data_IF_426986598878
#
_entry.id   IF_426986598878
#
_cell.length_a   1.000
_cell.length_b   1.000
_cell.length_c   1.000
_cell.angle_alpha   90.00
_cell.angle_beta   90.00
_cell.angle_gamma   90.00
#
_symmetry.space_group_name_H-M   'P 1'
#
loop_
_entity.id
_entity.type
_entity.pdbx_description
1 polymer ?
#
# COMPACT_ATOMS: atom_id res chain seq x y z
N UNK A 1 -18.75 -15.59 10.19
CA UNK A 1 -16.93 -15.99 9.42
C UNK A 1 -16.26 -14.67 9.98
N UNK A 2 -14.97 -15.08 9.90
CA UNK A 2 -14.03 -14.20 10.81
C UNK A 2 -13.92 -13.47 9.56
N UNK A 3 -13.85 -12.02 8.91
CA UNK A 3 -13.05 -10.95 7.94
C UNK A 3 -11.49 -11.56 7.90
N UNK A 4 -10.67 -11.36 7.07
CA UNK A 4 -9.79 -11.91 6.13
C UNK A 4 -9.03 -10.88 7.61
N UNK A 5 -7.96 -11.44 8.33
CA UNK A 5 -6.82 -11.11 9.14
C UNK A 5 -6.13 -9.89 8.57
N UNK A 6 -5.54 -9.14 9.39
CA UNK A 6 -4.60 -8.27 9.04
C UNK A 6 -3.16 -9.07 7.99
N UNK A 7 -2.57 -9.80 8.39
CA UNK A 7 -1.97 -10.86 7.72
C UNK A 7 -2.05 -11.29 6.83
N UNK A 8 -3.28 -11.79 6.36
CA UNK A 8 -4.07 -12.17 4.81
C UNK A 8 -3.89 -10.91 4.01
N UNK A 9 -4.35 -10.08 4.65
CA UNK A 9 -3.75 -8.68 3.47
C UNK A 9 -2.98 -8.17 3.37
N UNK A 10 -1.67 -8.22 4.04
CA UNK A 10 -0.53 -8.02 3.99
C UNK A 10 0.01 -9.32 2.82
N UNK A 11 -0.40 -10.66 2.93
CA UNK A 11 0.19 -11.47 1.86
C UNK A 11 -0.56 -11.19 0.93
N UNK A 12 -1.97 -10.61 0.88
CA UNK A 12 -2.55 -10.38 -0.59
C UNK A 12 -1.72 -9.13 -1.53
N UNK A 13 -1.64 -8.08 -0.65
CA UNK A 13 -0.74 -6.89 -1.03
C UNK A 13 0.94 -7.64 -1.56
N UNK A 14 1.29 -8.38 -1.19
CA UNK A 14 2.49 -8.61 -1.61
C UNK A 14 2.51 -9.63 -2.37
N UNK A 15 1.50 -10.47 -2.68
CA UNK A 15 1.22 -11.22 -4.31
C UNK A 15 0.61 -10.43 -5.19
N UNK A 16 0.07 -9.32 -5.07
CA UNK A 16 -0.59 -7.99 -6.11
C UNK A 16 0.77 -7.51 -6.67
N UNK A 17 1.53 -7.06 -5.56
CA UNK A 17 2.39 -5.87 -5.67
C UNK A 17 4.04 -6.66 -6.15
N UNK A 18 3.83 -7.75 -6.32
CA UNK A 18 5.45 -8.61 -6.99
C UNK A 18 6.71 -8.12 -5.20
N UNK A 19 7.26 -9.28 -5.20
CA UNK A 19 8.17 -9.02 -4.62
C UNK A 19 8.87 -7.94 -3.94
N UNK A 20 9.51 -7.63 -5.08
CA UNK A 20 10.31 -6.51 -5.46
C UNK A 20 9.50 -4.96 -5.26
N UNK A 21 8.36 -4.96 -5.92
CA UNK A 21 7.70 -3.57 -5.65
C UNK A 21 7.73 -3.42 -3.74
N UNK A 22 6.98 -4.64 -3.50
CA UNK A 22 6.88 -5.05 -1.61
C UNK A 22 7.57 -4.48 -0.95
N UNK A 23 8.66 -5.08 -1.23
CA UNK A 23 10.36 -4.89 -0.73
C UNK A 23 10.69 -3.47 -0.71
N UNK A 24 10.11 -2.55 -1.97
CA UNK A 24 10.90 -1.18 -2.23
C UNK A 24 9.72 -0.53 -1.33
N UNK A 25 8.13 -0.93 -0.87
CA UNK A 25 7.43 -0.26 -1.02
C UNK A 25 7.89 -0.31 1.19
N UNK A 26 8.67 -1.04 1.53
CA UNK A 26 8.25 -0.95 2.73
C UNK A 26 10.18 -0.79 3.10
N UNK A 27 10.48 0.13 2.06
CA UNK A 27 12.21 -0.19 2.30
C UNK A 27 13.11 -1.56 3.47
N UNK A 28 12.85 -2.51 2.62
CA UNK A 28 12.69 -3.69 3.72
C UNK A 28 13.55 -5.06 2.58
N UNK A 29 14.90 -5.87 2.81
CA UNK A 29 15.21 -6.60 2.12
C UNK A 29 14.44 -7.65 1.76
N UNK A 30 14.51 -8.12 1.01
CA UNK A 30 13.46 -9.49 0.55
C UNK A 30 13.48 -10.38 1.06
N UNK A 31 14.65 -11.05 1.73
CA UNK A 31 14.99 -11.98 2.51
C UNK A 31 14.19 -12.16 3.93
N UNK A 32 13.75 -10.64 4.23
CA UNK A 32 13.22 -10.27 5.44
C UNK A 32 11.27 -10.05 5.19
N UNK A 33 10.82 -10.67 4.27
CA UNK A 33 9.24 -10.62 3.68
C UNK A 33 8.98 -12.14 4.60
N UNK A 34 9.67 -13.13 4.37
CA UNK A 34 8.84 -14.61 4.53
C UNK A 34 8.89 -14.73 6.06
N UNK A 35 9.35 -14.02 6.98
CA UNK A 35 9.26 -14.11 8.25
C UNK A 35 8.10 -12.93 8.51
N UNK A 36 7.99 -12.03 8.10
CA UNK A 36 6.87 -10.73 8.29
C UNK A 36 5.90 -11.19 7.68
N UNK A 37 5.59 -11.90 6.72
CA UNK A 37 4.29 -12.80 6.01
C UNK A 37 3.88 -14.01 6.59
N UNK A 38 4.73 -14.58 7.95
CA UNK A 38 4.64 -15.84 8.89
C UNK A 38 4.17 -15.40 9.50
N UNK A 39 3.66 -14.19 10.05
CA UNK A 39 3.88 -13.71 11.47
C UNK A 39 4.22 -13.76 12.68
N UNK A 40 5.94 -14.51 12.08
CA UNK A 40 7.04 -15.08 13.41
C UNK A 40 7.03 -13.73 13.94
N UNK A 41 7.49 -12.36 13.00
CA UNK A 41 8.05 -11.35 13.81
C UNK A 41 6.82 -10.20 13.63
N UNK A 42 6.12 -9.51 14.10
CA UNK A 42 5.34 -8.50 14.20
C UNK A 42 6.52 -7.32 13.44
N UNK A 43 5.78 -6.83 12.33
CA UNK A 43 6.62 -5.16 11.91
C UNK A 43 6.21 -4.34 12.93
N UNK A 44 7.35 -3.58 13.07
CA UNK A 44 7.69 -2.28 13.82
C UNK A 44 7.77 -1.09 13.60
N UNK A 45 7.97 -0.01 14.19
CA UNK A 45 8.02 1.39 13.50
C UNK A 45 7.80 1.50 12.34
N UNK A 46 8.50 2.05 10.83
CA UNK A 46 8.10 2.38 10.02
C UNK A 46 7.37 1.33 9.12
N UNK A 47 7.86 0.12 9.11
CA UNK A 47 7.62 -0.74 8.38
C UNK A 47 5.75 -1.03 8.39
N UNK A 48 5.44 -0.92 9.74
CA UNK A 48 4.48 -1.09 10.39
C UNK A 48 3.09 -0.44 10.24
N UNK A 49 3.74 1.47 10.20
CA UNK A 49 3.32 2.31 9.53
C UNK A 49 2.93 2.42 8.02
N UNK A 50 3.79 1.80 6.96
CA UNK A 50 3.67 1.72 5.66
C UNK A 50 2.26 0.32 5.16
N UNK A 51 2.88 -0.35 6.16
CA UNK A 51 2.23 -1.52 5.76
C UNK A 51 0.13 -0.76 5.87
N UNK A 52 0.04 -0.94 7.15
CA UNK A 52 -1.07 0.09 7.51
C UNK A 52 -1.80 0.84 6.40
N UNK A 53 -1.00 2.06 6.17
CA UNK A 53 -1.32 3.06 5.14
C UNK A 53 -1.56 2.23 3.82
N UNK A 54 -0.44 1.11 3.28
CA UNK A 54 -1.22 0.92 2.10
C UNK A 54 -2.54 -0.33 2.22
N UNK A 55 -2.48 -0.91 3.26
CA UNK A 55 -4.31 -1.07 3.91
C UNK A 55 -5.37 -0.57 3.47
N UNK A 56 -5.01 0.56 4.22
CA UNK A 56 -5.82 1.48 4.08
C UNK A 56 -6.43 2.12 2.98
N UNK A 57 -5.33 2.56 2.31
CA UNK A 57 -5.52 2.60 0.66
C UNK A 57 -6.19 1.80 -0.24
N UNK A 58 -5.71 0.42 0.14
CA UNK A 58 -6.46 -0.96 -0.61
C UNK A 58 -8.10 -0.32 -0.10
N UNK A 59 -8.58 -0.35 1.17
CA UNK A 59 -9.85 0.02 1.38
C UNK A 59 -10.65 0.58 0.89
N UNK A 60 -9.98 2.26 0.73
CA UNK A 60 -10.78 2.77 0.06
C UNK A 60 -11.25 2.85 -1.66
N UNK A 61 -10.29 1.72 -2.04
CA UNK A 61 -10.50 1.29 -3.84
C UNK A 61 -12.17 0.59 -3.40
N UNK A 62 -12.86 1.05 -4.74
CA UNK A 62 -14.12 0.63 -4.59
C UNK A 62 -14.11 -0.53 -5.87
N UNK A 63 -13.96 -1.66 -5.64
CA UNK A 63 -14.24 -2.68 -5.01
C UNK A 63 -12.90 -2.96 -3.79
N UNK A 64 -12.89 -3.03 -2.93
CA UNK A 64 -11.32 -3.01 -2.23
C UNK A 64 -10.50 -4.56 -2.53
N UNK A 65 -9.36 -4.09 -2.97
CA UNK A 65 -8.61 -5.03 -3.78
C UNK A 65 -7.06 -5.14 -3.66
N UNK A 66 -6.22 -5.74 -3.74
CA UNK A 66 -4.55 -5.67 -3.81
C UNK A 66 -4.79 -5.41 -4.75
N UNK A 67 -5.17 -6.66 -6.27
CA UNK A 67 -4.85 -6.27 -7.30
C UNK A 67 -5.51 -4.96 -7.79
N UNK A 68 -6.41 -4.01 -7.21
CA UNK A 68 -6.81 -2.92 -7.92
C UNK A 68 -6.28 -1.88 -7.07
N UNK A 69 -5.19 -2.14 -6.13
CA UNK A 69 -4.40 -0.95 -5.61
C UNK A 69 -2.95 -1.23 -6.34
N UNK A 70 -2.61 -2.60 -6.63
CA UNK A 70 -1.55 -2.83 -7.53
C UNK A 70 -1.89 -1.75 -9.09
N UNK A 71 -2.76 -1.91 -9.46
CA UNK A 71 -3.41 -1.14 -10.64
C UNK A 71 -3.46 0.50 -10.26
N UNK A 72 -3.94 0.62 -9.40
CA UNK A 72 -3.91 2.20 -8.86
C UNK A 72 -2.54 2.95 -8.76
N UNK A 73 -1.28 1.95 -8.06
CA UNK A 73 -0.28 2.54 -8.11
C UNK A 73 0.41 2.83 -8.96
N UNK A 74 0.39 1.99 -10.72
CA UNK A 74 0.72 2.48 -11.37
C UNK A 74 0.09 3.04 -12.18
N UNK A 75 -0.67 3.83 -11.48
CA UNK A 75 -1.64 4.81 -13.09
C UNK A 75 -1.28 5.69 -12.32
N UNK A 76 -0.40 7.03 -14.03
CA UNK A 76 -0.47 8.31 -13.37
C UNK A 76 -1.37 9.00 -13.23
N UNK A 77 -1.24 9.98 -11.98
CA UNK A 77 -2.14 11.17 -11.69
C UNK A 77 -1.85 12.67 -12.06
N UNK A 78 -2.87 13.13 -13.04
CA UNK A 78 -2.42 14.47 -13.03
C UNK A 78 -2.32 15.58 -11.23
N UNK A 79 -3.08 15.17 -10.52
CA UNK A 79 -2.65 15.93 -9.57
C UNK A 79 -1.47 15.14 -8.50
N UNK A 80 -0.86 14.33 -9.31
CA UNK A 80 0.79 13.85 -8.44
C UNK A 80 1.77 14.49 -9.67
N UNK A 81 1.56 15.26 -10.55
CA UNK A 81 2.56 16.08 -11.32
C UNK A 81 2.52 15.03 -12.80
N UNK A 82 1.76 14.15 -13.04
CA UNK A 82 2.08 12.87 -14.11
C UNK A 82 2.23 12.03 -13.86
N UNK A 83 2.80 11.93 -11.84
CA UNK A 83 3.73 10.59 -11.92
C UNK A 83 2.80 9.95 -10.73
N UNK A 84 3.14 8.55 -10.76
CA UNK A 84 2.45 6.83 -10.29
C UNK A 84 2.37 7.46 -8.92
N UNK A 85 1.69 7.03 -8.39
CA UNK A 85 1.76 6.68 -6.18
C UNK A 85 2.92 5.83 -6.46
N UNK A 86 3.39 4.83 -6.79
CA UNK A 86 4.52 4.32 -6.80
C UNK A 86 5.91 4.41 -7.09
N UNK A 87 5.48 5.67 -8.25
CA UNK A 87 7.08 6.33 -8.07
C UNK A 87 7.61 7.41 -6.71
N UNK A 88 6.32 7.64 -6.33
CA UNK A 88 6.53 8.28 -5.10
C UNK A 88 6.89 7.97 -3.76
N UNK A 89 6.18 6.50 -3.74
CA UNK A 89 6.51 6.07 -2.38
C UNK A 89 7.97 5.11 -2.34
N UNK A 90 8.36 5.33 -3.15
CA UNK A 90 9.85 4.86 -3.39
C UNK A 90 10.79 4.73 -2.34
N UNK A 91 11.76 3.77 -1.67
CA UNK A 91 12.63 4.24 -0.51
C UNK A 91 12.12 4.66 0.45
N UNK A 92 12.79 5.24 1.69
CA UNK A 92 12.08 5.77 2.95
C UNK A 92 11.16 6.51 2.75
N UNK A 93 10.26 6.15 2.34
CA UNK A 93 8.97 7.18 2.60
C UNK A 93 8.39 6.93 3.97
N UNK A 94 7.47 7.82 4.69
CA UNK A 94 6.52 7.96 6.03
C UNK A 94 5.23 8.42 5.25
N UNK A 95 4.09 8.00 6.03
CA UNK A 95 2.58 8.49 5.67
C UNK A 95 2.25 10.03 5.76
N UNK A 96 3.53 10.35 6.92
CA UNK A 96 3.10 11.63 7.39
C UNK A 96 4.28 12.61 6.39
N UNK A 97 4.59 11.94 5.12
CA UNK A 97 5.57 12.68 3.87
C UNK A 97 4.60 13.83 3.34
N UNK A 98 4.73 14.63 2.44
CA UNK A 98 3.31 15.45 1.80
C UNK A 98 3.27 14.52 0.45
N UNK A 99 4.03 13.72 -0.02
CA UNK A 99 3.72 12.43 -1.09
C UNK A 99 2.91 11.75 -0.61
N UNK A 100 2.98 11.04 0.36
CA UNK A 100 2.04 9.99 0.91
C UNK A 100 0.77 10.66 1.50
N UNK A 101 0.54 12.05 1.89
CA UNK A 101 -0.65 12.32 2.38
C UNK A 101 -1.60 13.29 0.84
N UNK A 102 -0.70 13.30 -0.25
CA UNK A 102 -1.51 13.96 -1.42
C UNK A 102 -1.58 12.37 -2.22
N UNK A 103 -1.32 11.31 -1.98
CA UNK A 103 -1.63 10.19 -2.42
C UNK A 103 -2.72 9.75 -1.53
N UNK A 104 -2.99 9.50 -0.26
CA UNK A 104 -4.36 9.58 0.75
C UNK A 104 -5.28 10.53 0.23
N UNK A 105 -5.23 11.56 -0.23
CA UNK A 105 -6.14 12.58 -0.61
C UNK A 105 -6.52 12.05 -1.68
N UNK A 106 -5.98 11.80 -2.78
CA UNK A 106 -6.67 11.32 -4.26
C UNK A 106 -7.48 10.22 -3.83
N UNK A 107 -6.90 8.50 -2.80
CA UNK A 107 -7.61 7.62 -3.08
C UNK A 107 -8.72 7.81 -2.28
N UNK A 108 -8.95 9.04 -1.28
CA UNK A 108 -10.15 9.23 -0.93
C UNK A 108 -11.25 10.27 -1.59
N UNK A 109 -10.79 11.25 -2.41
CA UNK A 109 -11.50 11.74 -3.60
C UNK A 109 -12.18 10.67 -4.10
N UNK A 110 -10.99 9.51 -5.05
CA UNK A 110 -11.60 8.66 -5.75
C UNK A 110 -12.68 7.65 -5.19
N UNK A 111 -12.52 7.23 -3.75
CA UNK A 111 -13.42 6.56 -3.35
C UNK A 111 -14.87 7.28 -2.85
N UNK A 112 -14.97 8.60 -2.55
CA UNK A 112 -16.44 9.46 -2.24
C UNK A 112 -17.00 9.47 -3.91
N UNK A 113 -16.04 9.67 -4.95
CA UNK A 113 -17.04 9.63 -6.20
C UNK A 113 -17.54 8.41 -6.45
N UNK A 114 -16.75 7.38 -6.06
CA UNK A 114 -17.41 5.75 -6.59
C UNK A 114 -18.64 5.69 -5.69
N UNK A 115 -18.88 5.97 -4.98
CA UNK A 115 -19.98 5.86 -3.53
C UNK A 115 -20.92 6.55 -3.62
N UNK A 116 -21.05 8.00 -5.57
CA UNK A 116 -22.15 8.98 -5.42
C UNK A 116 -23.11 8.05 -6.72
#
# INVERSE_FOLDING_TARGET
MPGPTQLDRWRALHDALSPDTFSDLLDLPHATLPDLLSGHAPPTGDVRARLEYLTDLQGRLDPPSAQRLSRWLTLRRFALNHRTPLELLRGAWTPLDPHARAIHDIAEADAYLSGL
#
